data_IF_204215508151
#
_entry.id   IF_204215508151
#
_cell.length_a   1.000
_cell.length_b   1.000
_cell.length_c   1.000
_cell.angle_alpha   90.00
_cell.angle_beta   90.00
_cell.angle_gamma   90.00
#
_symmetry.space_group_name_H-M   'P 1'
#
loop_
_entity.id
_entity.type
_entity.pdbx_description
1 polymer ?
#
# COMPACT_ATOMS: atom_id res chain seq x y z
N UNK A 1 -1.48 -12.42 -13.72
CA UNK A 1 -0.93 -11.49 -12.33
C UNK A 1 -0.65 -13.10 -12.09
N UNK A 2 0.56 -12.71 -11.60
CA UNK A 2 1.45 -13.99 -11.28
C UNK A 2 1.37 -14.01 -9.37
N UNK A 3 1.87 -15.13 -8.27
CA UNK A 3 1.55 -15.21 -6.92
C UNK A 3 2.38 -14.23 -6.42
N UNK A 4 3.24 -13.36 -6.50
CA UNK A 4 3.85 -12.61 -5.81
C UNK A 4 3.01 -11.27 -5.77
N UNK A 5 2.06 -10.83 -6.63
CA UNK A 5 1.39 -9.50 -7.07
C UNK A 5 0.26 -10.18 -6.51
N UNK A 6 -0.38 -11.13 -6.12
CA UNK A 6 -1.41 -11.48 -5.54
C UNK A 6 -1.09 -11.44 -4.14
N UNK A 7 0.20 -11.39 -3.46
CA UNK A 7 0.44 -11.32 -2.47
C UNK A 7 0.69 -10.12 -1.86
N UNK A 8 1.00 -8.91 -3.04
CA UNK A 8 1.26 -7.69 -2.55
C UNK A 8 -0.14 -6.78 -2.76
N UNK A 9 -0.82 -7.28 -3.46
CA UNK A 9 -2.01 -6.75 -3.53
C UNK A 9 -2.77 -6.78 -2.09
N UNK A 10 -3.24 -7.97 -1.73
CA UNK A 10 -3.71 -8.39 -0.52
C UNK A 10 -3.39 -7.85 0.05
N UNK A 11 -1.68 -8.17 0.68
CA UNK A 11 -1.14 -7.45 1.70
C UNK A 11 -1.74 -5.81 1.70
N UNK A 12 -1.87 -5.11 0.52
CA UNK A 12 -2.25 -3.60 0.60
C UNK A 12 -3.57 -3.12 1.04
N UNK A 13 -4.41 -4.28 1.05
CA UNK A 13 -5.43 -4.03 1.16
C UNK A 13 -5.56 -4.32 2.59
N UNK A 14 -4.66 -4.94 3.45
CA UNK A 14 -4.46 -5.60 4.27
C UNK A 14 -4.01 -4.47 5.43
N UNK A 15 -3.16 -3.94 4.73
CA UNK A 15 -2.54 -2.46 5.08
C UNK A 15 -3.06 -1.53 5.88
N UNK A 16 -3.83 -1.56 4.85
CA UNK A 16 -4.83 -0.19 4.32
C UNK A 16 -5.93 -0.06 5.37
N UNK A 17 -6.36 -1.73 6.16
CA UNK A 17 -7.39 -1.95 6.95
C UNK A 17 -6.68 -1.62 8.31
N UNK A 18 -5.40 -2.59 8.51
CA UNK A 18 -4.99 -2.74 9.69
C UNK A 18 -3.45 -2.85 10.12
N UNK A 19 -2.99 -1.77 9.53
CA UNK A 19 -1.56 -1.44 9.69
C UNK A 19 -0.63 -2.85 8.81
N UNK A 20 0.71 -2.07 9.01
CA UNK A 20 1.33 -3.47 8.66
C UNK A 20 1.86 -4.56 9.48
N UNK A 21 1.52 -4.07 10.97
CA UNK A 21 1.26 -5.37 12.13
C UNK A 21 0.23 -6.38 11.97
N UNK A 22 -0.98 -5.51 11.31
CA UNK A 22 -1.98 -6.05 11.72
C UNK A 22 -2.94 -7.45 10.27
N UNK A 23 -1.88 -8.11 9.98
CA UNK A 23 -1.91 -9.09 8.94
C UNK A 23 -0.41 -9.74 9.26
N UNK A 24 -0.31 -11.31 8.92
CA UNK A 24 0.77 -12.29 8.98
C UNK A 24 0.55 -13.40 7.70
N UNK A 25 1.33 -13.99 7.53
CA UNK A 25 1.59 -14.86 6.26
C UNK A 25 0.43 -16.27 6.34
N UNK A 26 -0.33 -16.45 7.46
CA UNK A 26 -1.19 -17.30 7.63
C UNK A 26 -2.09 -16.84 7.30
N UNK A 27 -2.37 -15.25 7.57
CA UNK A 27 -4.01 -14.96 7.11
C UNK A 27 -3.84 -14.34 5.14
N UNK A 28 -2.11 -14.25 4.55
CA UNK A 28 -2.39 -14.26 3.32
C UNK A 28 -2.68 -15.94 2.90
N UNK A 29 -1.46 -16.60 3.37
CA UNK A 29 -1.92 -18.34 3.14
C UNK A 29 -3.19 -18.70 3.25
N UNK A 30 -4.07 -17.93 4.36
CA UNK A 30 -5.77 -18.73 4.08
C UNK A 30 -6.53 -18.06 3.13
N UNK A 31 -6.65 -16.41 3.07
CA UNK A 31 -7.02 -15.69 2.12
C UNK A 31 -6.83 -16.39 0.20
N UNK A 32 -5.18 -16.31 0.14
CA UNK A 32 -4.92 -16.68 -1.41
C UNK A 32 -5.39 -18.33 -1.89
N UNK A 33 -5.42 -19.08 -0.43
CA UNK A 33 -5.73 -20.74 -1.17
C UNK A 33 -3.76 -21.20 -1.13
N UNK A 34 -2.91 -20.74 -0.19
CA UNK A 34 -1.84 -20.86 -0.80
C UNK A 34 -0.87 -21.00 0.08
N UNK A 35 -0.18 -22.21 -0.05
CA UNK A 35 1.28 -22.79 1.75
C UNK A 35 1.66 -21.56 1.81
N UNK A 36 2.01 -21.81 3.77
CA UNK A 36 2.89 -20.57 4.24
C UNK A 36 4.55 -20.52 3.75
N UNK A 37 4.66 -21.68 3.39
CA UNK A 37 6.16 -22.21 2.55
C UNK A 37 5.87 -21.24 1.18
N UNK A 38 5.01 -20.94 0.26
CA UNK A 38 4.65 -20.65 -0.98
C UNK A 38 4.46 -19.03 -0.40
N UNK A 39 4.58 -18.17 -0.01
CA UNK A 39 4.53 -16.81 0.88
C UNK A 39 6.31 -16.48 1.23
N UNK A 40 6.83 -17.67 2.14
CA UNK A 40 8.30 -17.65 2.49
C UNK A 40 9.04 -17.30 1.28
N UNK A 41 8.68 -18.49 0.22
CA UNK A 41 9.46 -18.54 -0.82
C UNK A 41 9.16 -17.02 -1.62
N UNK A 42 8.20 -16.16 -1.93
CA UNK A 42 8.34 -15.03 -2.58
C UNK A 42 8.78 -13.95 -1.62
N UNK A 43 8.27 -13.92 -0.10
CA UNK A 43 8.67 -13.15 0.81
C UNK A 43 9.60 -13.48 2.06
N UNK A 44 10.91 -13.99 2.38
CA UNK A 44 11.43 -14.71 2.91
C UNK A 44 11.16 -13.97 4.40
N UNK A 45 10.99 -12.72 4.38
CA UNK A 45 11.34 -12.31 5.97
C UNK A 45 9.80 -11.52 5.63
N UNK A 46 9.44 -11.08 6.30
CA UNK A 46 7.82 -9.65 6.29
C UNK A 46 8.23 -8.16 5.77
N UNK A 47 9.69 -8.09 6.37
CA UNK A 47 10.28 -7.05 5.89
C UNK A 47 10.39 -6.86 4.51
N UNK A 48 10.70 -8.14 3.71
CA UNK A 48 10.72 -8.10 1.87
C UNK A 48 9.55 -7.41 1.14
N UNK A 49 8.26 -8.20 2.28
CA UNK A 49 7.38 -7.75 1.82
C UNK A 49 6.73 -6.41 1.90
N UNK A 50 6.72 -5.78 3.14
CA UNK A 50 6.89 -4.49 3.69
C UNK A 50 7.79 -3.40 2.53
N UNK A 51 8.69 -4.02 2.55
CA UNK A 51 9.18 -2.95 0.74
C UNK A 51 8.80 -3.32 -0.48
N UNK A 52 8.47 -4.53 -0.57
CA UNK A 52 7.56 -4.52 -1.55
C UNK A 52 6.08 -3.69 -1.70
N UNK A 53 5.68 -3.60 -0.51
CA UNK A 53 4.51 -2.69 -0.55
C UNK A 53 5.01 -1.12 -0.59
N UNK A 54 5.94 -1.07 -0.16
CA UNK A 54 6.53 1.00 -0.22
C UNK A 54 6.63 0.86 -2.08
N UNK A 55 7.18 -0.17 -2.73
CA UNK A 55 6.98 0.67 -4.33
C UNK A 55 5.70 0.13 -4.45
N UNK A 56 4.96 -0.88 -4.01
CA UNK A 56 3.29 -0.78 -4.67
C UNK A 56 2.80 0.73 -4.24
N UNK A 57 3.16 1.29 -3.18
CA UNK A 57 2.28 2.08 -2.97
C UNK A 57 3.16 3.56 -3.22
N UNK A 58 4.15 3.62 -3.77
CA UNK A 58 4.87 4.73 -4.76
C UNK A 58 4.05 4.71 -6.46
N UNK A 59 4.05 3.24 -6.88
CA UNK A 59 3.62 3.07 -8.14
C UNK A 59 1.61 3.34 -8.06
N UNK A 60 1.08 3.02 -6.85
CA UNK A 60 -0.17 3.23 -6.77
C UNK A 60 -0.55 4.73 -6.49
N UNK A 61 0.19 5.43 -5.92
CA UNK A 61 -0.03 6.96 -5.56
C UNK A 61 0.91 7.68 -7.02
N UNK A 62 1.72 7.47 -8.03
CA UNK A 62 2.31 7.65 -9.35
C UNK A 62 0.69 7.67 -10.11
N UNK A 63 0.51 6.44 -10.11
CA UNK A 63 -0.58 6.58 -11.08
C UNK A 63 -1.65 7.37 -10.84
N UNK A 64 -2.04 7.16 -9.60
CA UNK A 64 -3.10 8.01 -9.15
C UNK A 64 -3.22 9.45 -9.68
N UNK A 65 -2.21 9.57 -9.06
CA UNK A 65 -1.51 11.49 -9.59
C UNK A 65 -1.73 11.94 -10.80
N UNK A 66 -0.93 10.98 -11.65
CA UNK A 66 -0.99 10.88 -13.04
C UNK A 66 -2.24 10.60 -13.84
N UNK A 67 -3.37 10.07 -13.21
CA UNK A 67 -4.91 9.86 -14.05
C UNK A 67 -5.68 11.27 -13.34
N UNK A 68 -4.84 12.12 -12.30
CA UNK A 68 -5.74 13.23 -12.33
C UNK A 68 -5.33 14.47 -12.88
N UNK A 69 -3.71 14.44 -13.26
CA UNK A 69 -3.35 15.07 -14.03
C UNK A 69 -3.65 15.63 -15.46
N UNK A 70 -3.70 14.13 -16.22
CA UNK A 70 -4.10 13.92 -17.41
C UNK A 70 -5.92 14.22 -17.53
N UNK A 71 -6.52 15.03 -16.79
CA UNK A 71 -8.50 14.55 -16.75
C UNK A 71 -8.23 16.30 -16.08
N UNK A 72 -7.13 16.91 -15.59
CA UNK A 72 -7.51 18.33 -15.14
C UNK A 72 -7.68 19.46 -15.98
N UNK A 73 -8.63 20.24 -15.39
CA UNK A 73 -8.79 21.39 -16.44
C UNK A 73 -7.98 22.47 -16.19
N UNK A 74 -7.64 22.75 -15.34
CA UNK A 74 -6.84 23.51 -14.60
C UNK A 74 -6.57 23.12 -12.96
N UNK A 75 -5.21 23.87 -12.40
CA UNK A 75 -4.93 23.53 -10.80
C UNK A 75 -5.95 23.69 -9.58
N UNK A 76 -7.35 23.82 -10.08
CA UNK A 76 -8.13 23.93 -8.94
C UNK A 76 -9.07 22.31 -9.16
N UNK A 77 -9.09 22.29 -10.29
CA UNK A 77 -9.63 21.00 -10.63
C UNK A 77 -8.96 19.63 -10.36
N UNK A 78 -7.54 19.80 -10.68
CA UNK A 78 -6.51 18.38 -9.99
C UNK A 78 -6.63 18.84 -8.10
N UNK A 79 -6.41 19.51 -7.60
CA UNK A 79 -6.81 19.48 -6.15
C UNK A 79 -8.23 18.82 -6.21
N UNK A 80 -9.14 19.14 -6.70
CA UNK A 80 -10.38 18.77 -6.48
C UNK A 80 -10.86 17.37 -6.63
N UNK A 81 -10.26 16.88 -7.86
CA UNK A 81 -10.39 15.11 -8.27
C UNK A 81 -9.02 14.75 -6.93
N UNK A 82 -7.96 15.33 -6.74
CA UNK A 82 -7.53 14.18 -5.51
C UNK A 82 -7.89 14.71 -4.46
N UNK A 83 -9.12 15.63 -3.58
CA UNK A 83 -9.31 15.60 -2.58
C UNK A 83 -10.70 14.88 -2.67
N UNK A 84 -11.48 14.67 -3.63
CA UNK A 84 -12.71 13.49 -4.20
C UNK A 84 -12.29 12.15 -3.66
N UNK A 85 -11.09 11.62 -4.64
CA UNK A 85 -10.28 10.39 -4.66
C UNK A 85 -10.46 10.40 -3.12
N UNK A 86 -9.81 11.20 -2.41
CA UNK A 86 -8.82 10.73 -0.64
C UNK A 86 -10.30 10.66 -0.08
N UNK A 87 -11.31 11.27 0.04
CA UNK A 87 -12.38 11.64 0.56
C UNK A 87 -13.79 10.23 0.13
N UNK A 88 -13.67 9.44 -1.29
CA UNK A 88 -13.87 8.70 -1.63
C UNK A 88 -13.50 7.34 -0.83
N UNK A 89 -11.82 6.99 -0.83
CA UNK A 89 -11.07 5.79 0.12
C UNK A 89 -11.29 6.24 1.30
N UNK A 90 -11.71 7.02 2.34
CA UNK A 90 -11.59 6.80 3.25
C UNK A 90 -12.57 7.10 4.16
N UNK A 91 -14.12 7.49 3.27
CA UNK A 91 -15.69 7.91 3.93
C UNK A 91 -16.26 6.77 2.90
N UNK A 92 -15.90 6.14 2.20
CA UNK A 92 -16.92 5.52 1.76
C UNK A 92 -16.46 4.18 1.30
N UNK A 93 -15.18 3.80 1.34
CA UNK A 93 -14.47 2.25 1.31
C UNK A 93 -13.88 2.16 2.75
N UNK A 94 -14.20 3.23 3.69
CA UNK A 94 -13.27 3.26 5.11
C UNK A 94 -11.87 2.60 4.66
N UNK A 95 -11.49 2.98 3.98
CA UNK A 95 -9.64 2.77 3.57
C UNK A 95 -9.05 3.46 3.84
N UNK A 96 -7.41 3.44 5.16
CA UNK A 96 -6.58 4.55 5.19
C UNK A 96 -5.61 4.93 3.74
N UNK A 97 -5.40 6.21 3.62
CA UNK A 97 -4.12 6.00 2.70
C UNK A 97 -2.52 5.18 2.91
N UNK A 98 -2.25 4.50 2.03
CA UNK A 98 -1.20 3.34 2.32
C UNK A 98 0.39 4.55 2.83
N UNK A 99 0.39 5.46 2.77
CA UNK A 99 1.48 5.95 3.73
C UNK A 99 0.95 6.46 4.72
N UNK A 100 0.01 7.07 4.84
CA UNK A 100 -0.42 7.05 6.69
C UNK A 100 -0.77 5.53 7.43
N UNK A 101 -1.08 4.78 6.85
CA UNK A 101 -1.01 3.34 7.83
C UNK A 101 0.21 2.81 7.99
N UNK A 102 1.24 2.77 6.94
CA UNK A 102 3.05 2.79 7.74
C UNK A 102 3.75 3.70 8.25
N UNK A 103 3.13 5.14 8.36
CA UNK A 103 2.73 5.92 9.55
C UNK A 103 2.48 5.68 10.93
N UNK A 104 1.73 4.97 11.06
CA UNK A 104 0.72 4.49 12.06
C UNK A 104 1.57 3.53 12.74
N UNK A 105 2.55 2.87 12.42
CA UNK A 105 3.21 1.73 12.57
C UNK A 105 4.58 1.94 12.49
N UNK A 106 5.01 3.36 12.34
CA UNK A 106 6.40 3.58 12.43
C UNK A 106 7.43 3.33 13.29
N UNK A 107 7.08 3.55 14.88
CA UNK A 107 7.74 2.97 15.72
C UNK A 107 8.04 1.55 15.62
N UNK A 108 7.53 0.98 15.35
CA UNK A 108 7.39 -0.57 14.95
C UNK A 108 8.61 -1.45 14.17
N UNK A 109 8.63 -0.30 13.07
CA UNK A 109 9.20 -0.48 11.27
C UNK A 109 10.34 -0.83 11.23
N UNK A 110 11.28 -1.78 10.61
CA UNK A 110 12.62 -2.05 10.27
C UNK A 110 12.35 -0.50 10.08
N UNK A 111 14.06 -0.13 10.00
CA UNK A 111 14.90 0.68 9.35
C UNK A 111 14.90 1.31 8.05
N UNK A 112 15.06 0.18 7.18
CA UNK A 112 15.04 -0.18 5.84
C UNK A 112 13.19 -0.13 5.24
N UNK A 113 12.44 -0.36 5.93
CA UNK A 113 11.19 0.49 5.48
C UNK A 113 10.75 1.78 6.02
N UNK A 114 11.59 2.29 6.91
CA UNK A 114 11.45 3.87 7.53
C UNK A 114 11.61 4.99 6.31
N UNK A 115 13.14 4.06 5.83
CA UNK A 115 14.20 4.71 4.40
C UNK A 115 13.34 4.91 3.28
N UNK A 116 12.43 4.03 2.91
CA UNK A 116 12.00 3.92 2.02
C UNK A 116 10.64 4.63 2.36
N UNK A 117 9.31 4.45 3.35
CA UNK A 117 8.27 5.59 3.39
C UNK A 117 9.06 6.61 3.41
N UNK A 118 9.97 7.13 3.80
CA UNK A 118 10.44 8.90 3.50
C UNK A 118 10.80 8.94 2.15
N UNK A 119 11.13 8.16 1.44
CA UNK A 119 11.10 8.60 -0.10
C UNK A 119 9.50 9.05 -0.78
N UNK A 120 8.91 8.29 -0.02
CA UNK A 120 7.39 8.49 -0.90
C UNK A 120 6.82 9.71 -0.71
N UNK A 121 6.97 10.55 0.74
CA UNK A 121 6.94 11.89 1.02
C UNK A 121 7.06 12.77 -0.40
N UNK A 122 8.39 12.48 -1.33
CA UNK A 122 8.73 13.00 -1.98
C UNK A 122 7.84 13.10 -3.05
N UNK A 123 7.20 12.44 -3.43
CA UNK A 123 6.29 12.12 -4.61
C UNK A 123 5.51 13.53 -5.13
#
# INVERSE_FOLDING_TARGET
MNTKQRIVEFSADKLRDRGFDGFSYLDISRELGITKASVHHHFPKKEDLGLALCDWTHDWLSQGLAYFDQRAANHWNKLERYLSAAMKHALSEQRVCPISAFYNDLSKLPDSIKVQIKKLDDI
#
